data_IF_341150021236
#
_entry.id   IF_341150021236
#
_cell.length_a   1.000
_cell.length_b   1.000
_cell.length_c   1.000
_cell.angle_alpha   90.00
_cell.angle_beta   90.00
_cell.angle_gamma   90.00
#
_symmetry.space_group_name_H-M   'P 1'
#
loop_
_entity.id
_entity.type
_entity.pdbx_description
1 polymer ?
#
# COMPACT_ATOMS: atom_id res chain seq x y z
N UNK A 1 -60.41 4.27 -13.54
CA UNK A 1 -59.30 3.34 -13.78
C UNK A 1 -57.90 4.38 -13.91
N UNK A 2 -58.46 5.46 -14.36
CA UNK A 2 -56.88 6.69 -14.60
C UNK A 2 -56.51 7.02 -13.62
N UNK A 3 -57.19 7.37 -12.56
CA UNK A 3 -56.58 7.98 -11.32
C UNK A 3 -55.64 7.54 -10.63
N UNK A 4 -55.41 6.20 -10.68
CA UNK A 4 -54.53 5.10 -10.05
C UNK A 4 -53.35 4.72 -11.06
N UNK A 5 -53.25 4.97 -12.41
CA UNK A 5 -52.38 4.75 -12.64
C UNK A 5 -51.60 6.57 -13.21
N UNK A 6 -52.14 7.55 -12.85
CA UNK A 6 -51.66 8.64 -13.20
C UNK A 6 -51.02 9.14 -11.70
N UNK A 7 -51.03 8.34 -10.27
CA UNK A 7 -50.75 8.73 -9.34
C UNK A 7 -49.13 7.62 -9.30
N UNK A 8 -49.31 6.20 -9.96
CA UNK A 8 -48.16 5.18 -9.96
C UNK A 8 -47.24 5.88 -10.70
N UNK A 9 -47.74 6.70 -12.03
CA UNK A 9 -46.68 7.78 -12.94
C UNK A 9 -45.84 8.98 -12.15
N UNK A 10 -46.62 9.63 -11.56
CA UNK A 10 -45.76 10.69 -10.21
C UNK A 10 -45.23 10.29 -9.46
N UNK A 11 -45.47 9.22 -8.83
CA UNK A 11 -44.67 8.36 -7.67
C UNK A 11 -43.41 7.89 -8.53
N UNK A 12 -43.22 7.24 -9.42
CA UNK A 12 -42.24 7.12 -10.41
C UNK A 12 -41.24 7.80 -10.63
N UNK A 13 -41.93 8.89 -10.83
CA UNK A 13 -40.90 10.12 -11.50
C UNK A 13 -40.59 11.02 -10.41
N UNK A 14 -41.00 11.27 -9.14
CA UNK A 14 -40.44 11.70 -7.86
C UNK A 14 -39.78 10.73 -7.24
N UNK A 15 -39.96 9.69 -7.58
CA UNK A 15 -38.32 8.49 -6.94
C UNK A 15 -37.32 9.28 -7.87
N UNK A 16 -37.26 8.73 -9.72
CA UNK A 16 -36.41 9.05 -10.19
C UNK A 16 -35.98 10.69 -9.75
N UNK A 17 -36.72 11.93 -9.72
CA UNK A 17 -35.86 13.19 -9.55
C UNK A 17 -35.42 13.25 -7.78
N UNK A 18 -36.13 12.56 -7.19
CA UNK A 18 -34.86 12.31 -5.80
C UNK A 18 -33.78 11.31 -5.81
N UNK A 19 -33.35 9.83 -6.58
CA UNK A 19 -32.52 9.42 -6.83
C UNK A 19 -31.55 10.17 -7.45
N UNK A 20 -31.91 11.28 -8.87
CA UNK A 20 -31.04 12.14 -8.93
C UNK A 20 -30.58 12.94 -8.64
N UNK A 21 -31.04 13.88 -7.62
CA UNK A 21 -31.01 14.86 -6.64
C UNK A 21 -29.78 14.16 -5.44
N UNK A 22 -30.21 12.87 -5.04
CA UNK A 22 -29.42 12.38 -4.23
C UNK A 22 -27.74 12.21 -5.05
N UNK A 23 -27.95 11.53 -5.89
CA UNK A 23 -27.03 11.47 -6.68
C UNK A 23 -25.56 12.82 -7.04
N UNK A 24 -26.48 13.58 -7.14
CA UNK A 24 -25.75 14.87 -7.32
C UNK A 24 -25.10 15.81 -6.36
N UNK A 25 -26.33 15.31 -4.77
CA UNK A 25 -25.76 15.68 -3.41
C UNK A 25 -24.34 14.75 -3.04
N UNK A 26 -24.55 13.76 -3.35
CA UNK A 26 -23.24 12.79 -3.03
C UNK A 26 -21.94 13.05 -3.99
N UNK A 27 -22.22 13.31 -5.65
CA UNK A 27 -21.05 13.55 -6.12
C UNK A 27 -20.64 15.09 -5.43
N UNK A 28 -21.34 16.04 -5.07
CA UNK A 28 -20.44 17.23 -4.43
C UNK A 28 -19.87 17.34 -3.00
N UNK A 29 -20.04 15.98 -2.43
CA UNK A 29 -19.94 16.06 -1.13
C UNK A 29 -18.27 14.97 -1.40
N UNK A 30 -17.93 14.03 -2.47
CA UNK A 30 -17.26 13.02 -2.68
C UNK A 30 -16.39 14.26 -2.90
N UNK A 31 -16.31 15.31 -3.69
CA UNK A 31 -15.69 16.19 -4.45
C UNK A 31 -15.28 17.10 -3.48
N UNK A 32 -15.64 17.11 -2.48
CA UNK A 32 -15.02 18.27 -1.38
C UNK A 32 -14.49 17.26 -0.09
N UNK A 33 -14.77 15.92 -0.16
CA UNK A 33 -14.02 15.45 0.98
C UNK A 33 -12.70 14.76 0.02
N UNK A 34 -12.97 14.31 -0.77
CA UNK A 34 -11.50 13.95 -1.73
C UNK A 34 -11.45 15.22 -2.71
N UNK A 35 -10.29 16.22 -2.84
CA UNK A 35 -10.21 16.53 -4.09
C UNK A 35 -9.17 16.31 -4.75
N UNK A 36 -9.50 15.43 -6.20
CA UNK A 36 -8.40 15.50 -6.89
C UNK A 36 -8.22 16.09 -7.72
N UNK A 37 -6.87 16.76 -7.34
CA UNK A 37 -6.41 18.09 -8.48
C UNK A 37 -5.41 17.21 -9.56
N UNK A 38 -5.88 17.93 -10.53
CA UNK A 38 -4.98 17.63 -11.94
C UNK A 38 -4.05 17.34 -12.07
N UNK A 39 -3.03 18.03 -11.25
CA UNK A 39 -1.97 18.39 -11.65
C UNK A 39 -1.25 16.95 -10.73
N UNK A 40 -2.14 16.12 -9.83
CA UNK A 40 -1.18 14.90 -9.19
C UNK A 40 -1.95 13.85 -9.73
N UNK A 41 -2.53 14.01 -10.73
CA UNK A 41 -3.16 12.74 -11.71
C UNK A 41 -1.93 13.13 -13.19
N UNK A 42 -1.50 14.09 -13.25
CA UNK A 42 -0.79 14.62 -14.36
C UNK A 42 0.52 13.85 -13.73
N UNK A 43 1.06 13.83 -12.81
CA UNK A 43 2.52 13.30 -12.21
C UNK A 43 2.39 11.85 -11.80
N UNK A 44 1.15 11.37 -11.51
CA UNK A 44 0.93 10.19 -11.69
C UNK A 44 0.93 9.32 -12.92
N UNK A 45 0.28 9.63 -14.15
CA UNK A 45 0.32 9.40 -15.16
C UNK A 45 1.69 9.39 -15.69
N UNK A 46 2.86 10.72 -15.79
CA UNK A 46 3.75 11.19 -15.85
C UNK A 46 4.65 10.01 -15.29
N UNK A 47 4.74 8.95 -14.05
CA UNK A 47 5.24 8.31 -13.20
C UNK A 47 5.14 6.59 -13.87
N UNK A 48 3.71 6.47 -14.24
CA UNK A 48 2.92 5.24 -14.80
C UNK A 48 3.84 5.17 -16.18
N UNK A 49 3.52 5.85 -17.05
CA UNK A 49 4.44 5.92 -18.09
C UNK A 49 5.87 6.38 -18.54
N UNK A 50 6.02 6.29 -17.72
CA UNK A 50 7.93 6.37 -17.11
C UNK A 50 8.52 5.00 -16.62
N UNK A 51 7.47 4.29 -15.58
CA UNK A 51 7.99 2.94 -15.28
C UNK A 51 7.23 2.06 -15.49
N UNK A 52 6.38 1.78 -16.89
CA UNK A 52 6.05 0.96 -17.52
C UNK A 52 5.01 -0.29 -16.54
N UNK A 53 5.00 -0.08 -15.34
CA UNK A 53 4.33 -0.82 -14.22
C UNK A 53 2.72 -0.71 -14.41
N UNK A 54 1.99 -1.29 -15.19
CA UNK A 54 0.70 -1.96 -14.89
C UNK A 54 0.69 -2.12 -13.31
N UNK A 55 -0.08 -1.64 -12.80
CA UNK A 55 -0.42 -1.42 -11.17
C UNK A 55 -0.19 -3.01 -10.83
N UNK A 56 0.98 -3.42 -9.99
CA UNK A 56 1.11 -4.30 -9.21
C UNK A 56 2.74 -4.43 -8.61
N UNK A 57 2.39 -3.88 -7.25
CA UNK A 57 3.55 -3.83 -6.50
C UNK A 57 4.40 -2.87 -6.64
N UNK A 58 4.90 -2.11 -5.16
CA UNK A 58 6.06 -1.15 -5.74
C UNK A 58 7.86 -2.58 -5.38
N UNK A 59 8.29 -2.42 -6.67
CA UNK A 59 9.45 -3.64 -6.71
C UNK A 59 10.66 -3.36 -5.83
N UNK A 60 11.15 -2.07 -5.89
CA UNK A 60 12.00 -2.10 -4.77
C UNK A 60 12.10 -2.19 -3.52
N UNK A 61 11.07 -2.13 -2.82
CA UNK A 61 10.40 -2.50 -1.54
C UNK A 61 10.16 -3.98 -1.61
N UNK A 62 9.32 -4.38 -2.47
CA UNK A 62 9.60 -6.11 -2.65
C UNK A 62 10.69 -6.80 -2.63
N UNK A 63 12.14 -6.03 -3.30
CA UNK A 63 13.35 -6.50 -3.34
C UNK A 63 13.65 -6.61 -2.25
N UNK A 64 13.39 -5.67 -1.36
CA UNK A 64 13.92 -5.43 0.06
C UNK A 64 13.49 -6.11 0.93
N UNK A 65 12.07 -6.33 1.15
CA UNK A 65 11.42 -7.56 1.73
C UNK A 65 12.30 -8.57 1.76
N UNK A 66 12.54 -9.43 0.21
CA UNK A 66 13.21 -10.37 -0.13
C UNK A 66 14.36 -10.96 0.26
N UNK A 67 15.21 -10.03 0.31
CA UNK A 67 16.65 -10.20 1.11
C UNK A 67 16.79 -10.26 2.59
N UNK A 68 15.87 -9.33 3.07
CA UNK A 68 15.56 -9.32 4.61
C UNK A 68 15.29 -10.16 5.02
N UNK A 69 14.03 -11.09 4.42
CA UNK A 69 13.48 -12.49 4.74
C UNK A 69 14.26 -13.42 4.42
N UNK A 70 15.52 -13.25 3.52
CA UNK A 70 17.16 -14.40 3.58
C UNK A 70 17.79 -14.28 4.47
N UNK A 71 17.54 -13.07 5.07
CA UNK A 71 18.78 -12.77 5.64
C UNK A 71 18.30 -12.97 7.19
N UNK A 72 17.30 -12.92 7.34
CA UNK A 72 16.71 -13.12 8.68
C UNK A 72 16.92 -14.47 9.70
N UNK A 73 17.03 -15.38 9.15
CA UNK A 73 17.66 -16.73 9.55
C UNK A 73 18.73 -16.43 10.53
N UNK A 74 19.73 -15.91 9.30
CA UNK A 74 21.04 -16.12 9.57
C UNK A 74 21.68 -14.82 10.69
N UNK A 75 20.84 -14.14 10.68
CA UNK A 75 20.64 -13.03 11.48
C UNK A 75 20.22 -13.51 13.19
N UNK A 76 19.01 -14.47 13.25
CA UNK A 76 18.45 -15.37 13.98
C UNK A 76 19.62 -15.82 15.28
N UNK A 77 20.06 -16.77 14.04
CA UNK A 77 21.08 -17.88 14.16
C UNK A 77 21.81 -17.01 15.21
N UNK A 78 23.16 -16.13 14.36
CA UNK A 78 23.98 -15.71 14.92
C UNK A 78 23.72 -14.61 15.58
N UNK A 79 22.95 -13.80 16.10
CA UNK A 79 22.85 -13.19 17.41
C UNK A 79 22.02 -14.14 18.67
N UNK A 80 21.53 -15.24 18.30
CA UNK A 80 21.12 -16.44 19.32
C UNK A 80 22.63 -17.08 19.70
N UNK A 81 23.54 -17.18 18.92
CA UNK A 81 24.73 -18.11 19.36
C UNK A 81 25.82 -16.85 20.06
N UNK A 82 25.72 -15.29 19.72
CA UNK A 82 25.98 -13.88 20.64
C UNK A 82 26.00 -14.03 22.09
N UNK A 83 24.56 -14.51 21.91
CA UNK A 83 23.22 -14.10 23.07
C UNK A 83 24.15 -15.26 24.05
N UNK A 84 24.05 -16.59 23.52
CA UNK A 84 24.59 -17.60 24.66
C UNK A 84 25.95 -17.57 24.61
N UNK A 85 27.14 -16.75 23.94
CA UNK A 85 28.41 -16.59 24.50
C UNK A 85 28.43 -15.44 25.56
N UNK A 86 27.74 -14.61 25.14
CA UNK A 86 27.69 -13.41 26.46
C UNK A 86 26.99 -13.63 27.48
N UNK A 87 26.11 -14.26 27.64
CA UNK A 87 25.09 -14.44 28.95
C UNK A 87 25.89 -14.33 29.89
N UNK A 88 26.57 -14.85 30.06
CA UNK A 88 27.41 -14.90 31.92
C UNK A 88 27.97 -14.13 32.01
N UNK A 89 28.50 -13.45 30.86
CA UNK A 89 29.02 -11.90 31.82
C UNK A 89 28.21 -10.39 31.39
N UNK A 90 26.72 -11.26 31.02
CA UNK A 90 25.47 -9.85 31.03
C UNK A 90 25.82 -9.29 32.39
N UNK A 91 25.17 -8.20 32.84
CA UNK A 91 24.67 -7.74 33.94
C UNK A 91 23.18 -8.46 34.17
N UNK A 92 22.60 -8.91 35.24
CA UNK A 92 21.56 -9.73 35.52
C UNK A 92 20.35 -9.04 34.97
N UNK A 93 20.34 -7.58 34.76
CA UNK A 93 19.32 -6.50 34.61
C UNK A 93 19.40 -6.66 32.89
N UNK A 94 19.83 -6.95 32.41
CA UNK A 94 19.87 -7.17 30.83
C UNK A 94 19.54 -8.60 30.34
N UNK A 95 20.07 -9.38 31.00
CA UNK A 95 19.73 -10.74 30.40
C UNK A 95 18.31 -10.75 29.97
N UNK A 96 17.17 -10.89 31.18
CA UNK A 96 15.81 -10.75 30.64
C UNK A 96 15.51 -9.76 29.66
N UNK A 97 15.79 -8.59 29.71
CA UNK A 97 15.51 -7.75 28.94
C UNK A 97 15.87 -7.83 27.26
N UNK A 98 17.20 -8.51 26.93
CA UNK A 98 17.99 -9.10 25.84
C UNK A 98 16.77 -9.94 25.11
N UNK A 99 16.72 -10.86 26.14
CA UNK A 99 16.12 -12.57 25.47
C UNK A 99 14.78 -11.73 25.12
N UNK A 100 13.91 -11.37 26.41
CA UNK A 100 12.60 -10.63 25.96
C UNK A 100 12.75 -9.61 24.47
N UNK A 101 13.78 -8.94 24.03
CA UNK A 101 13.53 -8.29 22.75
C UNK A 101 14.05 -8.68 21.68
N UNK A 102 14.63 -9.90 21.85
CA UNK A 102 15.29 -10.57 20.92
C UNK A 102 14.14 -11.49 20.30
N UNK A 103 13.13 -12.06 21.17
CA UNK A 103 12.12 -13.10 21.42
C UNK A 103 11.15 -12.44 20.50
N UNK A 104 10.73 -11.30 20.89
CA UNK A 104 10.03 -10.39 20.22
C UNK A 104 9.87 -9.96 19.16
N UNK A 105 11.61 -9.61 18.60
CA UNK A 105 11.87 -9.25 17.46
C UNK A 105 11.56 -10.25 16.18
N UNK A 106 12.17 -11.03 16.60
CA UNK A 106 11.92 -12.70 15.82
C UNK A 106 10.44 -12.93 15.86
N UNK A 107 9.56 -12.91 16.22
CA UNK A 107 8.00 -12.78 16.17
C UNK A 107 7.51 -11.57 15.02
N UNK A 108 8.06 -10.69 15.46
CA UNK A 108 7.55 -9.31 14.80
C UNK A 108 8.35 -9.50 13.34
N UNK A 109 9.20 -9.72 13.58
CA UNK A 109 9.96 -9.58 12.13
C UNK A 109 9.23 -10.92 10.97
N UNK A 110 9.07 -11.99 11.33
CA UNK A 110 7.96 -12.94 10.81
C UNK A 110 6.63 -12.24 10.39
N UNK A 111 5.88 -11.70 11.38
CA UNK A 111 4.64 -11.11 10.89
C UNK A 111 4.80 -10.29 9.86
N UNK A 112 5.77 -9.02 10.35
CA UNK A 112 6.40 -7.26 9.51
C UNK A 112 6.52 -8.00 8.00
N UNK A 113 7.28 -9.17 7.94
CA UNK A 113 7.85 -9.46 6.45
C UNK A 113 6.62 -9.98 5.76
N UNK A 114 5.72 -11.12 6.26
CA UNK A 114 4.40 -11.51 5.66
C UNK A 114 3.28 -10.46 5.27
N UNK A 115 3.10 -9.96 6.07
CA UNK A 115 1.96 -8.76 6.02
C UNK A 115 2.54 -7.83 4.77
N UNK A 116 4.06 -7.16 4.61
CA UNK A 116 4.65 -5.80 4.43
C UNK A 116 4.35 -6.67 2.64
N UNK A 117 4.83 -8.21 2.52
CA UNK A 117 5.21 -8.41 1.17
C UNK A 117 3.50 -8.82 0.57
N UNK A 118 2.97 -9.62 1.35
CA UNK A 118 1.34 -9.58 1.15
C UNK A 118 0.47 -8.57 0.17
N UNK A 119 0.76 -7.36 1.47
CA UNK A 119 -0.03 -5.81 1.38
C UNK A 119 0.67 -4.84 -0.07
N UNK A 120 2.04 -5.38 -0.36
CA UNK A 120 2.34 -4.71 -1.29
C UNK A 120 1.89 -5.63 -2.52
N UNK A 121 1.59 -6.45 -2.69
CA UNK A 121 1.16 -7.58 -3.62
C UNK A 121 0.02 -7.38 -4.20
N UNK A 122 -1.07 -7.23 -2.97
CA UNK A 122 -2.20 -7.31 -3.08
C UNK A 122 -3.10 -5.79 -2.79
N UNK A 123 -1.58 -4.34 -3.60
CA UNK A 123 -2.18 -3.20 -2.90
C UNK A 123 -2.91 -2.84 -2.06
N UNK A 124 -2.66 -3.64 -0.80
CA UNK A 124 -3.14 -3.17 0.70
C UNK A 124 -2.74 -2.22 1.07
N UNK A 125 -3.26 -0.75 1.30
CA UNK A 125 -2.66 0.00 1.87
C UNK A 125 -3.11 0.01 3.55
N UNK A 126 -3.74 -1.05 3.95
CA UNK A 126 -4.21 -1.16 5.51
C UNK A 126 -2.86 -1.60 6.11
N UNK A 127 -2.65 -3.16 5.09
CA UNK A 127 -1.58 -4.57 5.52
C UNK A 127 -0.14 -3.76 5.19
N UNK A 128 0.12 -2.61 4.51
CA UNK A 128 1.53 -2.03 4.12
C UNK A 128 1.65 -0.87 4.92
N UNK A 129 0.67 -0.71 5.58
CA UNK A 129 0.73 0.00 6.79
C UNK A 129 1.15 -0.21 7.93
N UNK A 130 0.20 -1.33 8.32
CA UNK A 130 0.71 -2.20 9.36
C UNK A 130 2.27 -2.75 9.58
N UNK A 131 2.62 -3.47 8.45
CA UNK A 131 4.36 -4.01 8.51
C UNK A 131 5.12 -2.31 8.52
N UNK A 132 4.63 -1.12 7.59
CA UNK A 132 5.55 0.35 7.67
C UNK A 132 5.52 0.41 9.82
N UNK A 133 4.38 0.48 10.01
CA UNK A 133 4.02 1.18 11.74
C UNK A 133 5.61 0.23 12.28
N UNK A 134 4.94 -1.28 12.52
CA UNK A 134 5.42 -2.63 13.02
C UNK A 134 7.01 -1.91 13.23
N UNK A 135 7.82 -1.78 11.50
CA UNK A 135 8.70 -1.18 11.17
C UNK A 135 9.76 0.01 12.11
N UNK A 136 8.95 0.87 12.00
CA UNK A 136 9.33 2.02 12.75
C UNK A 136 9.24 2.11 13.91
N UNK A 137 7.93 1.74 14.46
CA UNK A 137 7.65 2.30 16.31
C UNK A 137 8.34 1.01 16.91
N UNK A 138 8.09 0.08 16.22
CA UNK A 138 8.80 -1.29 16.84
C UNK A 138 10.53 -1.81 16.94
N UNK A 139 10.67 -2.24 15.53
CA UNK A 139 11.94 -3.21 14.84
C UNK A 139 13.01 -1.66 14.79
N UNK A 140 12.63 -0.42 14.46
CA UNK A 140 13.74 0.57 14.55
C UNK A 140 14.69 0.92 15.84
N UNK A 141 13.45 1.53 16.63
CA UNK A 141 14.39 1.03 18.19
C UNK A 141 15.10 0.05 18.99
N UNK A 142 14.27 -0.88 18.49
CA UNK A 142 14.75 -1.91 18.83
C UNK A 142 15.90 -2.57 18.18
N UNK A 143 16.39 -2.60 17.13
CA UNK A 143 17.91 -2.53 16.36
C UNK A 143 18.94 -1.79 16.92
N UNK A 144 18.72 -0.39 16.76
CA UNK A 144 19.09 0.39 17.43
C UNK A 144 19.73 0.36 18.92
N UNK A 145 19.06 -0.25 19.67
CA UNK A 145 19.42 -0.69 21.42
C UNK A 145 19.91 -1.83 21.25
N UNK A 146 19.66 -2.43 19.89
CA UNK A 146 20.63 -3.75 19.68
C UNK A 146 22.59 -3.24 19.58
N UNK A 147 22.37 -2.46 18.35
CA UNK A 147 23.56 -1.91 18.02
C UNK A 147 24.34 -1.12 18.87
N UNK A 148 23.74 0.11 19.54
CA UNK A 148 24.42 1.01 19.85
C UNK A 148 23.80 1.16 21.67
N UNK A 149 23.66 0.27 22.21
CA UNK A 149 23.57 -0.56 23.77
C UNK A 149 25.04 -0.45 24.21
N UNK A 150 25.84 -0.21 24.97
CA UNK A 150 27.07 -0.80 25.40
C UNK A 150 27.24 -1.67 26.08
N UNK A 151 25.86 -1.51 27.43
CA UNK A 151 25.61 -2.15 27.78
C UNK A 151 24.95 -4.02 27.67
N UNK A 152 25.23 -4.27 26.11
CA UNK A 152 24.67 -5.22 25.80
C UNK A 152 26.10 -5.80 25.73
N UNK A 153 27.59 -5.44 25.94
CA UNK A 153 28.63 -5.95 25.30
C UNK A 153 28.49 -6.00 24.09
N UNK A 154 28.37 -5.43 23.16
CA UNK A 154 28.05 -5.80 21.92
C UNK A 154 29.49 -6.09 21.18
N UNK A 155 29.52 -7.22 20.65
CA UNK A 155 30.94 -7.83 19.76
C UNK A 155 30.93 -7.49 18.34
N UNK A 156 31.82 -7.22 17.74
CA UNK A 156 32.31 -6.97 16.62
C UNK A 156 31.37 -7.39 15.50
N UNK A 157 30.98 -8.99 15.76
CA UNK A 157 30.49 -9.48 14.95
C UNK A 157 28.85 -9.33 14.60
N UNK A 158 28.58 -9.03 16.19
CA UNK A 158 27.37 -8.55 16.35
C UNK A 158 26.81 -6.91 15.39
N UNK A 159 28.12 -6.00 15.56
CA UNK A 159 27.74 -4.87 14.91
C UNK A 159 27.67 -4.98 13.39
N UNK A 160 28.47 -6.14 12.74
CA UNK A 160 28.27 -6.54 11.22
C UNK A 160 26.69 -6.64 11.24
N UNK A 161 26.30 -7.65 11.86
CA UNK A 161 24.98 -8.32 11.78
C UNK A 161 23.84 -7.32 11.88
N UNK A 162 23.64 -6.56 13.29
CA UNK A 162 22.79 -5.76 13.24
C UNK A 162 22.95 -4.25 12.30
N UNK A 163 24.09 -4.06 12.24
CA UNK A 163 24.32 -3.50 10.93
C UNK A 163 23.43 -3.52 9.66
N UNK A 164 23.52 -4.30 9.12
CA UNK A 164 22.95 -4.96 8.03
C UNK A 164 21.18 -5.08 8.06
N UNK A 165 20.67 -5.26 9.22
CA UNK A 165 19.69 -5.48 9.32
C UNK A 165 19.17 -3.89 9.47
N UNK A 166 20.08 -3.73 10.42
CA UNK A 166 19.50 -1.59 10.30
C UNK A 166 19.72 -1.03 8.97
N UNK A 167 20.53 -1.17 7.70
CA UNK A 167 20.52 -0.75 6.74
C UNK A 167 18.91 -1.68 6.08
N UNK A 168 18.32 -2.70 6.11
CA UNK A 168 17.55 -3.26 5.53
C UNK A 168 16.40 -2.56 5.84
N UNK A 169 16.04 -2.56 7.54
CA UNK A 169 15.15 -1.51 7.95
C UNK A 169 15.03 -0.25 7.51
N UNK A 170 15.80 0.71 7.62
CA UNK A 170 16.40 2.24 7.31
C UNK A 170 15.02 2.43 5.64
N UNK A 171 15.92 1.25 4.97
CA UNK A 171 15.60 1.32 3.45
C UNK A 171 13.78 1.27 3.16
N UNK A 172 13.33 0.00 3.89
CA UNK A 172 12.24 0.05 4.25
C UNK A 172 11.07 0.70 4.56
N UNK A 173 11.53 1.15 6.02
CA UNK A 173 11.16 3.20 6.29
C UNK A 173 10.74 3.87 5.13
N UNK A 174 11.84 4.07 4.38
CA UNK A 174 12.36 5.27 3.32
C UNK A 174 11.10 4.57 2.43
N UNK A 175 11.25 3.58 1.80
CA UNK A 175 10.56 2.82 0.67
C UNK A 175 9.38 2.39 1.06
N UNK A 176 8.37 2.13 2.42
CA UNK A 176 7.50 2.03 2.89
C UNK A 176 6.68 3.08 2.91
N UNK A 177 7.39 4.21 3.24
CA UNK A 177 6.39 5.53 3.38
C UNK A 177 6.03 6.31 2.06
N UNK A 178 6.87 5.85 1.26
CA UNK A 178 6.60 6.18 -0.06
C UNK A 178 5.78 5.68 -0.82
N UNK A 179 5.91 4.37 -0.73
CA UNK A 179 4.98 3.12 -1.49
C UNK A 179 3.78 3.84 -0.98
N UNK A 180 3.11 3.87 0.55
CA UNK A 180 2.24 4.69 1.21
C UNK A 180 1.35 5.80 0.74
N UNK A 181 1.83 6.86 0.38
CA UNK A 181 1.93 8.05 0.12
C UNK A 181 1.57 7.66 -1.28
N UNK A 182 1.96 6.87 -2.28
CA UNK A 182 1.54 6.80 -3.46
C UNK A 182 0.01 5.82 -3.52
N UNK A 183 0.42 4.65 -3.30
CA UNK A 183 -1.28 4.11 -2.92
C UNK A 183 -2.72 5.01 -2.68
N UNK A 184 -2.33 5.56 -1.32
CA UNK A 184 -3.02 6.24 -0.81
C UNK A 184 -3.69 7.62 -1.91
N UNK A 185 -2.52 8.04 -2.92
CA UNK A 185 -3.54 8.84 -3.83
C UNK A 185 -4.30 7.77 -5.14
N UNK A 186 -4.07 6.91 -5.14
CA UNK A 186 -4.24 5.94 -6.14
C UNK A 186 -5.45 5.55 -6.10
N UNK A 187 -6.04 5.14 -4.44
CA UNK A 187 -6.83 4.90 -4.03
C UNK A 187 -7.87 5.57 -4.36
N UNK A 188 -8.18 7.13 -3.84
CA UNK A 188 -8.23 7.88 -3.85
C UNK A 188 -8.88 8.08 -5.47
N UNK A 189 -8.30 7.64 -6.31
CA UNK A 189 -8.65 7.92 -8.08
C UNK A 189 -9.61 6.48 -8.10
N UNK A 190 -9.44 5.69 -7.80
CA UNK A 190 -9.83 4.62 -7.68
C UNK A 190 -11.05 4.54 -7.25
N UNK A 191 -11.43 5.48 -6.58
CA UNK A 191 -12.90 5.70 -5.63
C UNK A 191 -13.46 6.99 -6.22
N UNK A 192 -12.65 7.90 -6.94
CA UNK A 192 -13.61 8.86 -8.19
C UNK A 192 -14.07 8.16 -8.99
N UNK A 193 -13.53 7.24 -9.91
CA UNK A 193 -13.68 6.36 -11.09
C UNK A 193 -14.53 5.93 -11.17
N UNK A 194 -14.63 5.27 -10.03
CA UNK A 194 -16.27 4.44 -9.73
C UNK A 194 -17.29 5.29 -9.62
N UNK A 195 -17.27 6.36 -9.07
CA UNK A 195 -18.38 7.09 -8.89
C UNK A 195 -19.19 8.04 -10.22
N UNK A 196 -17.14 8.55 -10.82
CA UNK A 196 -17.71 8.75 -12.22
C UNK A 196 -18.78 7.63 -12.99
N UNK A 197 -18.21 6.38 -13.25
CA UNK A 197 -18.98 5.56 -13.81
C UNK A 197 -20.44 5.29 -13.20
N UNK A 198 -20.63 5.26 -12.21
CA UNK A 198 -21.92 4.82 -11.46
C UNK A 198 -22.82 6.16 -11.74
N UNK A 199 -22.26 7.81 -12.10
CA UNK A 199 -23.83 8.23 -12.53
C UNK A 199 -23.49 8.63 -14.15
N UNK A 200 -22.43 7.91 -14.47
CA UNK A 200 -22.35 7.49 -16.13
C UNK A 200 -23.81 7.01 -16.15
N UNK A 201 -23.66 5.28 -15.73
CA UNK A 201 -24.40 4.82 -15.81
C UNK A 201 -26.26 5.56 -15.80
N UNK A 202 -26.21 5.86 -14.60
CA UNK A 202 -27.40 6.78 -14.07
C UNK A 202 -27.78 8.11 -14.96
N UNK A 203 -26.77 8.21 -16.18
CA UNK A 203 -27.12 9.19 -16.94
C UNK A 203 -27.77 8.46 -17.68
N UNK A 204 -26.96 7.54 -18.92
CA UNK A 204 -27.82 6.44 -19.82
C UNK A 204 -28.73 6.21 -19.74
N UNK A 205 -29.56 5.71 -18.37
CA UNK A 205 -31.02 5.85 -17.90
C UNK A 205 -31.49 6.91 -17.99
N UNK A 206 -31.05 7.92 -17.72
CA UNK A 206 -31.85 9.56 -18.63
C UNK A 206 -31.52 10.18 -19.51
N UNK A 207 -30.76 9.92 -20.46
CA UNK A 207 -30.17 10.44 -21.93
C UNK A 207 -29.70 11.88 -21.72
N UNK A 208 -28.67 12.08 -20.70
CA UNK A 208 -27.96 13.19 -20.56
C UNK A 208 -26.70 13.08 -20.70
N UNK A 209 -26.41 12.93 -21.86
CA UNK A 209 -24.99 12.97 -22.33
C UNK A 209 -23.81 14.07 -21.78
N UNK A 210 -22.75 13.97 -21.42
CA UNK A 210 -21.54 14.37 -20.64
C UNK A 210 -20.25 14.59 -21.33
N UNK A 211 -20.14 14.29 -22.58
CA UNK A 211 -18.82 13.73 -23.15
C UNK A 211 -17.56 14.14 -22.77
N UNK A 212 -17.32 14.53 -22.45
CA UNK A 212 -15.86 15.38 -21.72
C UNK A 212 -15.38 14.72 -20.93
N UNK A 213 -15.82 13.94 -19.91
CA UNK A 213 -14.57 12.88 -18.96
C UNK A 213 -14.36 11.32 -19.73
N UNK A 214 -15.89 10.50 -20.40
CA UNK A 214 -14.98 9.65 -21.05
C UNK A 214 -14.44 9.20 -22.06
N UNK A 215 -13.92 10.38 -23.19
CA UNK A 215 -12.98 10.52 -23.65
C UNK A 215 -11.64 10.46 -23.50
N UNK A 216 -11.20 11.05 -22.38
CA UNK A 216 -10.29 11.46 -22.24
C UNK A 216 -9.25 10.13 -21.20
N UNK A 217 -10.26 9.21 -21.17
CA UNK A 217 -9.45 7.93 -20.15
C UNK A 217 -9.40 6.83 -20.92
N UNK A 218 -10.65 6.63 -21.73
CA UNK A 218 -10.92 5.18 -22.41
C UNK A 218 -9.46 5.19 -23.50
N UNK A 219 -8.97 6.33 -24.41
CA UNK A 219 -7.93 6.22 -24.81
C UNK A 219 -6.21 5.87 -24.32
N UNK A 220 -6.84 6.05 -22.94
CA UNK A 220 -5.55 5.84 -22.11
C UNK A 220 -5.54 4.47 -21.86
N UNK A 221 -6.25 3.64 -21.30
CA UNK A 221 -7.24 2.14 -21.07
C UNK A 221 -6.81 1.25 -22.52
N UNK A 222 -7.66 1.86 -23.59
CA UNK A 222 -7.12 1.04 -24.50
C UNK A 222 -6.07 1.47 -25.26
N UNK A 223 -5.08 2.14 -25.29
CA UNK A 223 -3.43 2.43 -25.39
C UNK A 223 -2.73 1.18 -24.35
N UNK A 224 -3.20 0.92 -23.10
CA UNK A 224 -2.61 -0.56 -22.84
C UNK A 224 -3.22 -1.47 -22.69
N UNK A 225 -4.39 -1.93 -23.31
CA UNK A 225 -5.23 -2.69 -24.02
C UNK A 225 -4.63 -3.33 -25.53
N UNK A 226 -4.75 -2.37 -26.33
CA UNK A 226 -3.27 -2.28 -27.45
C UNK A 226 -2.04 -3.02 -27.24
N UNK A 227 -1.33 -1.96 -26.24
CA UNK A 227 0.00 -2.76 -25.78
C UNK A 227 0.00 -4.36 -25.40
N UNK A 228 -0.84 -5.19 -24.75
CA UNK A 228 -1.08 -6.30 -24.02
C UNK A 228 -1.54 -6.96 -25.26
N UNK A 229 -2.66 -6.93 -26.55
CA UNK A 229 -2.62 -7.63 -27.33
C UNK A 229 -1.21 -7.61 -28.08
N UNK A 230 -0.47 -6.76 -28.51
CA UNK A 230 0.72 -6.73 -29.27
C UNK A 230 1.99 -7.44 -28.44
N UNK A 231 2.31 -7.36 -26.97
CA UNK A 231 2.73 -7.79 -26.11
C UNK A 231 2.72 -9.62 -26.24
N UNK A 232 1.26 -10.06 -26.03
CA UNK A 232 1.03 -11.17 -25.99
C UNK A 232 1.42 -12.00 -27.27
N UNK A 233 1.27 -11.09 -28.15
CA UNK A 233 1.87 -11.71 -29.96
C UNK A 233 2.96 -12.10 -29.97
N UNK A 234 3.72 -11.59 -29.51
CA UNK A 234 5.40 -11.44 -29.58
C UNK A 234 6.16 -12.90 -28.74
N UNK A 235 5.65 -13.66 -27.89
CA UNK A 235 5.51 -14.38 -27.14
C UNK A 235 5.71 -15.54 -28.15
N UNK A 236 4.54 -15.55 -28.63
CA UNK A 236 4.34 -17.21 -29.58
C UNK A 236 4.96 -16.96 -31.37
N UNK A 237 6.28 -16.81 -31.38
CA UNK A 237 7.39 -16.79 -32.71
C UNK A 237 8.25 -17.59 -32.54
#
# INVERSE_FOLDING_TARGET
MNTMNSMQQQASQAVQRLQGTWRSAMGRMTNQMFPVRKQDLEKIRLQTGRTGLEYATFLPLQIVYYFNAFFAPFWIVGFLLSIVDKYSQLNYIYQPILIALFCLYCILEFIRLYIGYFGNLSENIADLAGSWLITTIIQLPAICFFLFNYYLLVNPFEIVMHSVEFIFVLLEVIMGLYTIKVFQTVQALKFHHKMEYFNADGLDQSGESREDGYVYYNNAFEGTELRRRNAGQTTIA
#
